data_IF_695731879084
#
_entry.id   IF_695731879084
#
_cell.length_a   1.000
_cell.length_b   1.000
_cell.length_c   1.000
_cell.angle_alpha   90.00
_cell.angle_beta   90.00
_cell.angle_gamma   90.00
#
_symmetry.space_group_name_H-M   'P 1'
#
loop_
_entity.id
_entity.type
_entity.pdbx_description
1 polymer ?
#
# COMPACT_ATOMS: atom_id res chain seq x y z
N UNK A 1 14.10 20.47 13.62
CA UNK A 1 13.38 20.54 12.80
C UNK A 1 13.07 19.82 11.64
N UNK A 2 12.23 18.55 10.97
CA UNK A 2 12.10 17.74 10.28
C UNK A 2 10.97 17.57 9.60
N UNK A 3 11.02 17.47 8.12
CA UNK A 3 10.28 17.41 6.80
C UNK A 3 8.71 17.17 6.92
N UNK A 4 9.03 15.74 7.31
CA UNK A 4 7.73 14.95 7.65
C UNK A 4 6.59 15.47 9.15
N UNK A 5 7.00 16.17 10.12
CA UNK A 5 6.70 16.83 11.41
C UNK A 5 5.25 17.71 11.27
N UNK A 6 4.83 18.12 10.07
CA UNK A 6 4.20 19.16 9.17
C UNK A 6 2.94 18.51 9.02
N UNK A 7 3.64 16.96 8.39
CA UNK A 7 2.35 15.78 7.67
C UNK A 7 1.59 15.03 9.39
N UNK A 8 2.60 15.10 9.98
CA UNK A 8 1.98 14.42 11.38
C UNK A 8 1.28 14.92 12.33
N UNK A 9 1.87 15.99 12.42
CA UNK A 9 1.15 17.35 12.87
C UNK A 9 -0.12 17.33 12.60
N UNK A 10 -0.46 17.45 11.26
CA UNK A 10 -1.72 17.55 10.21
C UNK A 10 -3.04 16.49 10.31
N UNK A 11 -2.55 15.33 10.29
CA UNK A 11 -2.65 14.10 10.75
C UNK A 11 -3.19 13.76 12.41
N UNK A 12 -2.16 14.49 12.88
CA UNK A 12 -2.71 14.40 14.86
C UNK A 12 -4.14 15.14 15.07
N UNK A 13 -3.98 16.28 14.58
CA UNK A 13 -5.37 16.82 14.30
C UNK A 13 -6.32 16.44 14.48
N UNK A 14 -6.56 16.08 12.47
CA UNK A 14 -8.12 15.15 12.27
C UNK A 14 -8.12 14.04 13.17
N UNK A 15 -6.91 12.72 13.53
CA UNK A 15 -7.08 11.98 14.36
C UNK A 15 -8.00 12.31 15.52
N UNK A 16 -7.13 13.12 16.19
CA UNK A 16 -7.66 13.70 17.31
C UNK A 16 -9.44 14.59 17.57
N UNK A 17 -9.64 14.78 16.56
CA UNK A 17 -11.24 15.25 16.46
C UNK A 17 -12.13 14.30 16.42
N UNK A 18 -11.62 13.10 15.44
CA UNK A 18 -12.69 12.22 15.14
C UNK A 18 -12.65 10.52 15.88
N UNK A 19 -11.43 10.89 16.71
CA UNK A 19 -10.99 9.25 16.93
C UNK A 19 -10.78 9.17 18.34
N UNK A 20 -11.30 8.38 19.29
CA UNK A 20 -11.12 7.90 20.76
C UNK A 20 -9.71 7.63 21.08
N UNK A 21 -8.69 6.84 19.87
CA UNK A 21 -7.34 6.53 20.73
C UNK A 21 -6.51 7.68 20.50
N UNK A 22 -5.41 6.87 20.91
CA UNK A 22 -4.16 8.16 21.20
C UNK A 22 -3.44 8.56 19.79
N UNK A 23 -3.07 9.52 19.39
CA UNK A 23 -1.94 9.70 18.26
C UNK A 23 -1.02 9.38 18.19
N UNK A 24 -0.54 8.21 18.24
CA UNK A 24 1.07 7.78 18.06
C UNK A 24 1.55 7.85 17.08
N UNK A 25 2.99 8.05 17.20
CA UNK A 25 3.76 7.66 15.90
C UNK A 25 3.90 6.67 15.19
N UNK A 26 3.14 5.69 16.20
CA UNK A 26 2.94 3.89 15.42
C UNK A 26 1.68 4.07 14.45
N UNK A 27 0.56 4.61 15.30
CA UNK A 27 -0.94 4.76 14.63
C UNK A 27 -0.46 5.40 13.53
N UNK A 28 -0.07 6.93 13.40
CA UNK A 28 0.56 7.47 11.89
C UNK A 28 1.06 6.72 10.84
N UNK A 29 2.49 5.48 11.62
CA UNK A 29 3.07 4.99 10.72
C UNK A 29 2.07 4.14 9.94
N UNK A 30 1.43 3.15 10.83
CA UNK A 30 0.25 2.38 10.41
C UNK A 30 -1.42 2.51 9.19
N UNK A 31 -1.43 4.21 9.41
CA UNK A 31 -2.33 4.68 9.03
C UNK A 31 -2.54 5.28 7.45
N UNK A 32 -0.84 5.76 7.32
CA UNK A 32 -0.87 6.63 6.64
C UNK A 32 0.80 6.53 5.80
N UNK A 33 1.35 5.35 5.94
CA UNK A 33 2.77 4.82 5.43
C UNK A 33 3.16 3.59 5.47
N UNK A 34 2.02 2.64 6.28
CA UNK A 34 2.39 1.00 6.05
C UNK A 34 1.98 1.10 4.19
N UNK A 35 2.59 0.23 3.33
CA UNK A 35 1.97 0.37 2.55
C UNK A 35 0.82 -1.18 2.00
N UNK A 36 0.39 -0.80 1.65
CA UNK A 36 -1.41 -1.76 0.65
C UNK A 36 -0.62 -3.01 0.36
N UNK A 37 -1.02 -4.13 0.53
CA UNK A 37 -1.15 -5.44 0.75
C UNK A 37 -2.34 -6.03 -0.06
N UNK A 38 -1.74 -6.45 -1.35
CA UNK A 38 -3.34 -7.19 -2.30
C UNK A 38 -2.92 -8.46 -2.68
N UNK A 39 -3.95 -9.20 -2.66
CA UNK A 39 -4.10 -10.67 -3.54
C UNK A 39 -3.99 -10.56 -4.99
N UNK A 40 -3.25 -11.63 -5.66
CA UNK A 40 -3.24 -11.54 -7.28
C UNK A 40 -4.44 -12.43 -7.31
N UNK A 41 -5.41 -12.10 -8.20
CA UNK A 41 -6.95 -12.70 -8.56
C UNK A 41 -7.17 -13.58 -9.78
N UNK A 42 -5.35 -13.94 -10.62
CA UNK A 42 -5.17 -14.94 -10.95
C UNK A 42 -5.47 -16.49 -10.43
N UNK A 43 -6.37 -17.36 -10.69
CA UNK A 43 -6.83 -18.61 -10.13
C UNK A 43 -5.73 -19.64 -9.39
N UNK A 44 -4.49 -19.73 -10.03
CA UNK A 44 -3.49 -20.23 -10.00
C UNK A 44 -2.04 -19.81 -9.45
N UNK A 45 -2.16 -18.45 -9.01
CA UNK A 45 -1.23 -17.65 -8.23
C UNK A 45 -1.62 -17.43 -6.84
N UNK A 46 -2.99 -16.70 -6.59
CA UNK A 46 -3.30 -16.44 -5.37
C UNK A 46 -2.33 -15.09 -4.20
N UNK A 47 -1.11 -15.00 -4.27
CA UNK A 47 0.04 -14.68 -3.94
C UNK A 47 -0.59 -13.30 -3.30
N UNK A 48 0.05 -13.20 -1.89
CA UNK A 48 -0.01 -11.80 -1.84
C UNK A 48 1.03 -10.71 -2.14
N UNK A 49 1.37 -9.44 -2.68
CA UNK A 49 2.08 -8.68 -3.24
C UNK A 49 2.22 -7.61 -2.55
N UNK A 50 3.00 -6.91 -1.50
CA UNK A 50 2.88 -5.36 -1.27
C UNK A 50 3.60 -4.38 -2.19
N UNK A 51 2.55 -3.57 -2.30
CA UNK A 51 2.65 -2.37 -3.05
C UNK A 51 3.89 -1.44 -2.77
N UNK A 52 4.06 -0.47 -3.58
CA UNK A 52 4.67 0.40 -3.32
C UNK A 52 4.03 1.80 -3.03
N UNK A 53 4.47 2.78 -1.55
CA UNK A 53 4.31 3.43 -0.83
C UNK A 53 3.54 4.88 -1.26
N UNK A 54 3.60 4.97 -2.43
CA UNK A 54 2.61 6.10 -2.65
C UNK A 54 1.32 5.70 -3.78
N UNK A 55 1.41 4.14 -3.74
CA UNK A 55 -0.21 3.56 -4.65
C UNK A 55 -1.15 3.75 -3.44
N UNK A 56 -2.67 4.49 -3.73
CA UNK A 56 -3.57 4.61 -2.98
C UNK A 56 -4.33 2.96 -3.30
N UNK A 57 -4.52 2.34 -2.38
CA UNK A 57 -4.91 1.21 -3.14
C UNK A 57 -6.79 1.27 -2.86
N UNK A 58 -7.92 0.91 -4.50
CA UNK A 58 -9.16 1.20 -4.31
C UNK A 58 -9.80 0.08 -4.39
N UNK A 59 -10.84 -0.57 -4.29
CA UNK A 59 -11.54 -1.65 -3.90
C UNK A 59 -11.82 -2.09 -5.16
N UNK A 60 -11.88 -0.97 -6.53
CA UNK A 60 -11.94 -1.17 -7.71
C UNK A 60 -10.68 -2.60 -8.19
N UNK A 61 -9.38 -2.00 -7.99
CA UNK A 61 -8.30 -2.18 -7.89
C UNK A 61 -7.92 -3.48 -7.36
N UNK A 62 -8.32 -3.48 -6.36
CA UNK A 62 -7.99 -5.00 -5.57
C UNK A 62 -9.00 -5.96 -6.63
N UNK A 63 -9.65 -5.79 -6.98
CA UNK A 63 -10.68 -6.91 -7.29
C UNK A 63 -9.98 -7.27 -8.90
N UNK A 64 -9.60 -6.17 -9.52
CA UNK A 64 -8.62 -6.81 -10.61
C UNK A 64 -7.12 -7.17 -10.65
N UNK A 65 -6.22 -6.79 -9.89
CA UNK A 65 -5.13 -7.34 -9.17
C UNK A 65 -4.50 -8.38 -9.43
N UNK A 66 -3.84 -8.08 -10.78
CA UNK A 66 -2.51 -9.47 -10.87
C UNK A 66 -1.47 -9.58 -10.73
N UNK A 67 -0.08 -9.86 -10.14
CA UNK A 67 0.95 -9.63 -10.48
C UNK A 67 2.04 -8.83 -11.66
N UNK A 68 2.57 -7.61 -11.16
CA UNK A 68 3.22 -7.03 -12.06
C UNK A 68 2.42 -5.74 -13.05
N UNK A 69 0.75 -5.82 -12.08
CA UNK A 69 0.24 -4.87 -13.01
C UNK A 69 0.88 -3.63 -11.72
N UNK A 70 0.92 -2.23 -12.66
CA UNK A 70 1.70 -1.43 -12.44
C UNK A 70 0.43 -0.29 -12.16
N UNK A 71 -0.03 0.22 -10.59
CA UNK A 71 -1.08 0.63 -10.85
C UNK A 71 -1.05 2.21 -11.30
N UNK A 72 0.59 2.80 -11.48
CA UNK A 72 0.77 3.68 -12.28
C UNK A 72 2.39 3.48 -13.23
N UNK A 73 1.49 3.93 -14.35
CA UNK A 73 2.62 3.92 -15.44
C UNK A 73 3.50 2.74 -16.08
N UNK A 74 3.76 2.37 -17.31
CA UNK A 74 4.08 1.15 -17.54
C UNK A 74 5.66 1.61 -17.62
N UNK A 75 6.54 0.33 -17.22
CA UNK A 75 7.65 -0.08 -17.78
C UNK A 75 7.91 -1.15 -18.33
N UNK A 76 8.49 -1.81 -19.34
CA UNK A 76 8.59 -2.97 -20.38
C UNK A 76 8.73 -4.07 -19.50
N UNK A 77 7.67 -4.83 -18.85
CA UNK A 77 8.26 -6.31 -18.95
C UNK A 77 9.51 -6.95 -19.88
N UNK A 78 10.74 -6.78 -18.82
CA UNK A 78 11.15 -8.14 -18.75
C UNK A 78 10.64 -9.44 -18.81
N UNK A 79 10.84 -10.48 -19.67
CA UNK A 79 10.09 -11.28 -19.89
C UNK A 79 9.96 -12.41 -18.68
N UNK A 80 9.58 -12.17 -17.62
CA UNK A 80 9.18 -13.12 -16.72
C UNK A 80 7.92 -13.00 -15.96
N UNK A 81 6.98 -14.23 -16.00
CA UNK A 81 5.70 -13.71 -15.29
C UNK A 81 6.08 -13.76 -14.08
N UNK A 82 5.01 -12.75 -13.81
CA UNK A 82 5.48 -11.82 -12.01
C UNK A 82 4.70 -12.48 -11.14
N UNK A 83 3.87 -13.42 -11.78
CA UNK A 83 3.10 -14.35 -10.88
C UNK A 83 4.17 -16.11 -10.44
N UNK A 84 5.03 -15.94 -11.16
CA UNK A 84 6.30 -17.23 -10.87
C UNK A 84 7.29 -16.51 -9.40
N UNK A 85 7.27 -15.13 -9.42
CA UNK A 85 7.93 -14.28 -8.64
C UNK A 85 7.87 -15.21 -7.16
N UNK A 86 8.65 -15.42 -6.11
CA UNK A 86 7.96 -15.60 -4.80
C UNK A 86 6.99 -15.13 -3.95
N UNK A 87 6.15 -15.49 -3.08
CA UNK A 87 5.91 -14.82 -1.96
C UNK A 87 7.32 -13.96 -1.11
N UNK A 88 6.67 -12.92 -0.48
CA UNK A 88 7.45 -12.28 0.74
C UNK A 88 6.97 -13.29 1.36
N UNK A 89 8.23 -13.40 2.88
CA UNK A 89 8.40 -14.57 3.89
C UNK A 89 7.88 -13.42 5.09
#
# INVERSE_FOLDING_TARGET
HKDGYEKYATWKRIWTSNGKSEPSLKAFMSDQLVPYWVQCTKQDCAKWRQLTRDIQMTTASAKIYRCGMKTHTAVKSENSDPCSLSEDM
#
